data_IF_541979604208
#
_entry.id   IF_541979604208
#
_cell.length_a   1.000
_cell.length_b   1.000
_cell.length_c   1.000
_cell.angle_alpha   90.00
_cell.angle_beta   90.00
_cell.angle_gamma   90.00
#
_symmetry.space_group_name_H-M   'P 1'
#
loop_
_entity.id
_entity.type
_entity.pdbx_description
1 polymer ?
#
# COMPACT_ATOMS: atom_id res chain seq x y z
N UNK A 1 3.53 -6.18 10.82
CA UNK A 1 3.38 -4.71 11.20
C UNK A 1 4.65 -3.92 10.53
N UNK A 2 4.37 -2.86 9.63
CA UNK A 2 4.89 -2.08 9.01
C UNK A 2 5.08 -1.27 7.92
N UNK A 3 5.58 -0.13 7.16
CA UNK A 3 5.37 0.84 6.33
C UNK A 3 5.20 -0.01 4.93
N UNK A 4 4.09 0.39 4.33
CA UNK A 4 3.97 0.23 2.89
C UNK A 4 3.87 0.95 2.04
N UNK A 5 4.01 0.49 0.90
CA UNK A 5 4.53 1.06 -0.45
C UNK A 5 4.00 0.77 -1.62
N UNK A 6 3.28 2.24 -2.41
CA UNK A 6 3.11 1.68 -3.49
C UNK A 6 3.86 1.92 -4.73
N UNK A 7 3.85 1.23 -5.64
CA UNK A 7 4.69 1.32 -7.29
C UNK A 7 3.47 2.28 -8.20
N UNK A 8 4.36 3.60 -8.21
CA UNK A 8 3.20 4.73 -8.86
C UNK A 8 2.98 4.07 -10.15
N UNK A 9 3.81 3.65 -10.77
CA UNK A 9 3.92 3.05 -12.14
C UNK A 9 3.41 2.05 -12.71
N UNK A 10 2.74 0.58 -11.80
CA UNK A 10 2.77 -0.40 -11.76
C UNK A 10 1.31 -0.67 -11.13
N UNK A 11 1.66 0.22 -9.64
CA UNK A 11 0.02 -0.26 -8.96
C UNK A 11 0.57 -1.23 -7.81
N UNK A 12 1.46 -1.82 -8.16
CA UNK A 12 1.65 -2.78 -7.02
C UNK A 12 1.84 -2.12 -5.81
N UNK A 13 1.58 -3.05 -4.62
CA UNK A 13 1.78 -2.64 -3.14
C UNK A 13 2.43 -3.29 -2.21
N UNK A 14 3.58 -3.37 -1.98
CA UNK A 14 4.69 -3.73 -0.96
C UNK A 14 4.67 -3.86 0.60
N UNK A 15 5.21 -4.49 1.60
CA UNK A 15 5.31 -3.88 2.82
C UNK A 15 7.10 -3.72 2.32
N UNK A 16 7.74 -2.67 3.54
CA UNK A 16 8.91 -2.66 4.08
C UNK A 16 9.91 -4.11 3.64
N UNK A 17 9.40 -4.92 4.60
CA UNK A 17 10.21 -6.50 4.62
C UNK A 17 10.22 -6.98 2.92
N UNK A 18 8.82 -7.12 2.46
CA UNK A 18 9.04 -7.59 1.47
C UNK A 18 9.99 -6.89 0.30
N UNK A 19 9.87 -5.55 0.27
CA UNK A 19 11.08 -4.88 -0.46
C UNK A 19 12.15 -5.11 -0.29
N UNK A 20 12.78 -5.11 1.40
CA UNK A 20 13.94 -5.61 1.75
C UNK A 20 14.57 -6.71 1.09
N UNK A 21 13.44 -7.99 1.29
CA UNK A 21 14.00 -9.15 0.88
C UNK A 21 14.17 -9.11 -0.89
N UNK A 22 13.36 -8.33 -1.38
CA UNK A 22 13.48 -8.20 -2.84
C UNK A 22 14.78 -7.36 -3.18
N UNK A 23 15.62 -7.08 -2.16
CA UNK A 23 16.97 -5.84 -2.32
C UNK A 23 16.23 -4.32 -3.62
N UNK A 24 14.89 -4.32 -3.12
CA UNK A 24 14.55 -3.00 -3.12
C UNK A 24 14.50 -1.62 -2.85
N UNK A 25 14.99 -2.45 -1.12
CA UNK A 25 14.91 -1.12 -0.09
C UNK A 25 16.02 -1.59 0.53
N UNK A 26 16.57 -1.26 1.78
CA UNK A 26 17.02 -1.49 2.60
C UNK A 26 16.61 -0.87 4.22
N UNK A 27 17.21 -1.53 5.09
CA UNK A 27 16.62 -0.65 6.81
C UNK A 27 16.69 0.59 6.83
N UNK A 28 17.69 1.34 6.34
CA UNK A 28 18.59 2.80 6.26
C UNK A 28 17.84 3.46 5.40
N UNK A 29 17.58 3.00 4.26
CA UNK A 29 17.10 3.97 3.41
C UNK A 29 15.46 3.86 2.79
N UNK A 30 14.65 4.61 2.59
CA UNK A 30 13.65 4.50 1.45
C UNK A 30 14.03 3.99 0.02
N UNK A 31 12.97 3.23 -0.28
CA UNK A 31 12.93 2.48 -1.68
C UNK A 31 13.01 3.38 -2.73
N UNK A 32 13.90 3.48 -3.76
CA UNK A 32 14.32 4.13 -4.95
C UNK A 32 12.35 4.31 -5.38
N UNK A 33 12.52 5.63 -6.31
CA UNK A 33 11.54 5.60 -6.91
C UNK A 33 11.02 4.41 -8.40
N UNK A 34 9.97 3.86 -8.45
CA UNK A 34 8.72 4.60 -8.52
C UNK A 34 7.84 4.11 -6.96
N UNK A 35 8.68 3.44 -5.97
CA UNK A 35 7.68 2.83 -5.09
C UNK A 35 7.88 4.57 -3.73
N UNK A 36 6.31 4.57 -3.62
CA UNK A 36 6.42 6.10 -2.71
C UNK A 36 5.48 5.20 -1.42
N UNK A 37 6.11 5.72 -0.18
CA UNK A 37 5.44 5.33 1.16
C UNK A 37 4.05 5.49 1.30
N UNK A 38 2.86 4.66 1.49
CA UNK A 38 1.51 4.94 2.08
C UNK A 38 1.67 5.61 3.53
N UNK A 39 1.13 6.55 3.64
CA UNK A 39 0.63 6.99 5.11
C UNK A 39 0.04 6.42 5.88
N UNK A 40 0.23 5.79 6.73
CA UNK A 40 -0.29 5.12 8.18
C UNK A 40 0.58 4.61 9.02
N UNK A 41 0.09 4.36 10.24
CA UNK A 41 0.58 3.92 10.91
C UNK A 41 2.23 3.08 10.93
N UNK A 42 2.70 2.83 12.08
CA UNK A 42 4.04 1.99 11.97
C UNK A 42 3.84 0.75 12.57
N UNK A 43 2.67 0.35 12.87
CA UNK A 43 1.99 -0.87 13.18
C UNK A 43 0.85 -1.22 12.50
N UNK A 44 0.78 -0.93 11.15
CA UNK A 44 -0.23 -1.35 10.83
C UNK A 44 0.05 -2.43 9.82
N UNK A 45 -1.07 -3.57 10.09
CA UNK A 45 -1.01 -4.88 9.48
C UNK A 45 -2.24 -4.94 8.57
N UNK A 46 -2.41 -6.10 7.87
CA UNK A 46 -3.42 -6.22 6.61
C UNK A 46 -4.70 -7.00 7.69
N UNK A 47 -4.52 -7.81 8.73
CA UNK A 47 -5.61 -8.14 9.63
C UNK A 47 -6.32 -6.66 9.91
N UNK A 48 -6.07 -6.03 10.46
CA UNK A 48 -7.12 -4.61 10.78
C UNK A 48 -6.76 -3.44 9.44
N UNK A 49 -5.98 -3.30 9.09
CA UNK A 49 -6.10 -2.43 7.65
C UNK A 49 -6.58 -2.96 6.31
N UNK A 50 -7.39 -2.93 5.58
CA UNK A 50 -7.50 -2.95 4.16
C UNK A 50 -6.08 -1.65 3.50
N UNK A 51 -6.02 -2.79 2.23
CA UNK A 51 -4.81 -2.12 1.48
C UNK A 51 -5.56 -1.17 0.21
N UNK A 52 -6.03 0.11 -0.07
CA UNK A 52 -6.50 0.29 -1.06
C UNK A 52 -5.89 1.31 -2.30
N UNK A 53 -6.09 0.80 -3.32
CA UNK A 53 -5.27 1.46 -4.82
C UNK A 53 -6.60 2.48 -5.45
N UNK A 54 -5.61 3.18 -5.84
CA UNK A 54 -6.76 4.01 -7.38
C UNK A 54 -5.90 4.56 -8.31
N UNK A 55 -5.84 4.11 -9.89
CA UNK A 55 -5.30 4.74 -10.61
C UNK A 55 -5.97 6.65 -11.06
N UNK A 56 -4.59 7.64 -10.70
CA UNK A 56 -5.29 8.80 -11.26
C UNK A 56 -4.19 9.14 -11.92
N UNK A 57 -4.61 9.84 -12.77
CA UNK A 57 -3.86 10.23 -14.25
C UNK A 57 -2.70 10.26 -14.53
N UNK A 58 -2.84 8.87 -14.53
CA UNK A 58 -1.63 8.20 -15.35
C UNK A 58 -0.39 7.72 -14.14
N UNK A 59 -0.86 7.46 -12.90
CA UNK A 59 -0.04 7.36 -11.61
C UNK A 59 -1.32 6.24 -11.05
N UNK A 60 -0.50 5.32 -10.06
CA UNK A 60 -1.10 5.07 -8.85
C UNK A 60 -1.17 5.57 -7.79
N UNK A 61 -1.78 5.59 -7.16
CA UNK A 61 -2.43 6.44 -5.61
C UNK A 61 -2.72 5.23 -4.36
N UNK A 62 -2.20 4.83 -3.48
CA UNK A 62 -2.72 3.87 -2.70
C UNK A 62 -3.37 4.56 -0.58
N UNK A 63 -3.43 3.93 -0.44
CA UNK A 63 -4.29 4.60 1.54
C UNK A 63 -4.16 2.95 1.79
N UNK A 64 -4.12 3.69 3.54
CA UNK A 64 -4.68 2.22 4.35
C UNK A 64 -5.99 2.89 4.94
N UNK A 65 -6.95 2.07 4.84
CA UNK A 65 -8.09 2.15 5.96
C UNK A 65 -8.62 0.82 6.86
N UNK A 66 -8.79 1.35 8.18
CA UNK A 66 -9.47 0.29 8.86
C UNK A 66 -10.71 -0.43 8.27
N UNK A 67 -10.61 -2.26 8.51
CA UNK A 67 -11.51 -2.71 7.49
C UNK A 67 -12.90 -2.20 7.96
N UNK A 68 -13.08 -1.96 9.27
CA UNK A 68 -14.51 -2.06 10.39
C UNK A 68 -15.28 -0.56 10.34
N UNK A 69 -14.20 0.23 9.42
CA UNK A 69 -14.50 1.74 9.13
C UNK A 69 -15.66 2.23 8.54
N UNK A 70 -16.56 3.03 8.42
CA UNK A 70 -17.42 3.64 7.47
C UNK A 70 -16.78 4.18 6.17
N UNK A 71 -15.25 4.81 6.22
CA UNK A 71 -14.20 5.40 5.49
C UNK A 71 -14.12 3.57 4.34
N UNK A 72 -14.22 2.42 5.07
CA UNK A 72 -14.14 1.44 4.06
C UNK A 72 -15.11 1.24 2.89
N UNK A 73 -16.51 1.50 3.31
CA UNK A 73 -17.25 1.02 1.99
C UNK A 73 -17.02 2.42 1.44
N UNK A 74 -17.15 4.05 2.22
CA UNK A 74 -16.84 4.99 0.81
C UNK A 74 -15.82 5.20 -0.31
N UNK A 75 -14.71 4.11 0.25
CA UNK A 75 -13.50 3.91 -0.71
C UNK A 75 -14.27 3.11 -1.85
N UNK A 76 -14.85 2.06 -1.57
CA UNK A 76 -15.33 1.30 -2.16
C UNK A 76 -15.76 1.89 -3.40
N UNK A 77 -17.26 2.39 -2.93
CA UNK A 77 -17.87 3.45 -3.64
C UNK A 77 -17.07 4.33 -4.44
N UNK A 78 -16.11 5.04 -3.92
CA UNK A 78 -15.67 6.29 -4.68
C UNK A 78 -14.70 5.30 -6.00
N UNK A 79 -14.42 3.84 -6.01
CA UNK A 79 -13.95 3.86 -7.03
C UNK A 79 -12.35 3.03 -6.89
N UNK A 80 -12.42 2.87 -5.41
CA UNK A 80 -10.87 1.96 -4.86
C UNK A 80 -11.00 1.23 -5.05
N UNK A 81 -9.77 0.35 -5.22
CA UNK A 81 -9.71 -0.99 -5.73
C UNK A 81 -9.03 -1.80 -3.97
N UNK A 82 -10.03 -2.44 -3.33
CA UNK A 82 -9.32 -3.23 -2.43
C UNK A 82 -8.07 -4.69 -3.01
N UNK A 83 -7.10 -4.17 -2.30
CA UNK A 83 -5.94 -5.17 -2.60
C UNK A 83 -5.95 -6.16 -1.46
N UNK A 84 -6.34 -7.12 -1.60
CA UNK A 84 -6.46 -8.32 -0.97
C UNK A 84 -4.76 -9.14 -0.01
N UNK A 85 -4.41 -9.72 0.75
CA UNK A 85 -3.16 -9.70 1.44
C UNK A 85 -2.21 -10.56 -0.04
N UNK A 86 -3.22 -11.42 -0.33
CA UNK A 86 -2.10 -12.23 -1.74
C UNK A 86 -1.83 -11.77 -2.79
N UNK A 87 -2.22 -10.39 -3.25
CA UNK A 87 -2.04 -9.31 -4.22
C UNK A 87 -0.75 -8.44 -3.59
N UNK A 88 -0.39 -8.15 -1.81
CA UNK A 88 0.30 -7.74 -1.60
C UNK A 88 2.08 -8.14 -1.71
N UNK A 89 2.71 -7.54 -2.31
CA UNK A 89 4.09 -8.47 -2.68
C UNK A 89 4.58 -7.10 -3.94
N UNK A 90 6.24 -7.98 -4.65
CA UNK A 90 6.91 -7.25 -5.60
C UNK A 90 6.49 -8.20 -6.76
#
# INVERSE_FOLDING_TARGET
MGFFFVNTDDGRVATRAQLNEAGLADDRNDPERPWHRIQGPRDASTMWYAVFRKRMRGVFIATLCFRHAARHASLRESGWEELPPDRIGV
#
